data_IF_380735713964
#
_entry.id   IF_380735713964
#
_cell.length_a   1.000
_cell.length_b   1.000
_cell.length_c   1.000
_cell.angle_alpha   90.00
_cell.angle_beta   90.00
_cell.angle_gamma   90.00
#
_symmetry.space_group_name_H-M   'P 1'
#
loop_
_entity.id
_entity.type
_entity.pdbx_description
1 polymer ?
#
# COMPACT_ATOMS: atom_id res chain seq x y z
N UNK A 1 9.40 9.39 22.09
CA UNK A 1 10.02 8.26 20.67
C UNK A 1 11.02 9.08 21.00
N UNK A 2 12.50 8.61 20.96
CA UNK A 2 13.90 9.65 20.61
C UNK A 2 13.74 9.71 18.95
N UNK A 3 14.51 10.62 18.98
CA UNK A 3 14.74 10.78 17.53
C UNK A 3 15.39 10.00 16.31
N UNK A 4 16.39 9.04 17.23
CA UNK A 4 16.77 8.22 16.03
C UNK A 4 15.52 7.08 15.98
N UNK A 5 14.79 6.69 16.80
CA UNK A 5 14.05 5.69 16.70
C UNK A 5 12.91 6.12 15.33
N UNK A 6 12.17 7.71 15.51
CA UNK A 6 11.99 8.21 14.22
C UNK A 6 12.56 8.31 13.10
N UNK A 7 13.64 8.30 13.03
CA UNK A 7 14.78 8.02 11.45
C UNK A 7 14.66 6.77 11.17
N UNK A 8 14.73 5.66 12.19
CA UNK A 8 14.99 4.28 12.00
C UNK A 8 13.57 3.77 11.31
N UNK A 9 12.68 3.88 11.90
CA UNK A 9 11.28 3.94 10.82
C UNK A 9 11.38 3.85 9.47
N UNK A 10 11.17 5.56 9.97
CA UNK A 10 10.99 6.29 8.67
C UNK A 10 12.09 5.56 7.70
N UNK A 11 13.44 5.48 7.58
CA UNK A 11 14.36 4.36 6.68
C UNK A 11 13.33 3.30 6.53
N UNK A 12 13.23 2.40 7.26
CA UNK A 12 12.61 1.30 6.97
C UNK A 12 11.11 1.41 6.22
N UNK A 13 10.40 2.49 6.64
CA UNK A 13 9.57 2.72 5.31
C UNK A 13 10.04 3.16 3.93
N UNK A 14 10.97 3.98 4.01
CA UNK A 14 11.40 3.90 2.23
C UNK A 14 12.00 3.05 1.94
N UNK A 15 12.82 2.39 2.51
CA UNK A 15 13.67 0.81 2.02
C UNK A 15 11.94 -0.11 1.25
N UNK A 16 10.83 -0.21 2.40
CA UNK A 16 9.99 -1.11 1.72
C UNK A 16 9.43 -0.72 0.54
N UNK A 17 9.40 0.81 -0.26
CA UNK A 17 9.24 1.26 -1.26
C UNK A 17 10.14 0.22 -2.05
N UNK A 18 11.26 0.11 -2.13
CA UNK A 18 12.15 -0.57 -3.39
C UNK A 18 11.92 -1.33 -4.16
N UNK A 19 10.64 -2.59 -3.77
CA UNK A 19 10.54 -3.13 -5.12
C UNK A 19 9.43 -2.32 -6.02
N UNK A 20 8.56 -1.50 -5.42
CA UNK A 20 7.83 -0.95 -6.36
C UNK A 20 8.74 0.02 -7.53
N UNK A 21 9.40 0.61 -6.79
CA UNK A 21 10.60 1.31 -7.90
C UNK A 21 11.21 0.48 -8.82
N UNK A 22 12.12 -0.15 -8.23
CA UNK A 22 12.85 -1.19 -8.87
C UNK A 22 12.17 -2.18 -9.90
N UNK A 23 11.05 -2.31 -9.78
CA UNK A 23 10.04 -3.57 -10.25
C UNK A 23 9.41 -2.41 -11.55
N UNK A 24 9.05 -1.71 -11.36
CA UNK A 24 8.75 -0.31 -12.35
C UNK A 24 10.13 0.11 -13.54
N UNK A 25 11.00 0.39 -12.61
CA UNK A 25 12.20 0.37 -13.88
C UNK A 25 12.39 -0.68 -14.10
N UNK A 26 12.29 -1.95 -13.64
CA UNK A 26 12.94 -3.25 -14.68
C UNK A 26 12.13 -3.03 -15.79
N UNK A 27 10.75 -2.85 -15.40
CA UNK A 27 9.82 -3.32 -16.55
C UNK A 27 9.83 -2.35 -17.71
N UNK A 28 10.78 -1.13 -17.33
CA UNK A 28 10.95 -0.27 -18.64
C UNK A 28 12.48 -1.06 -19.61
N UNK A 29 12.75 -1.58 -18.88
CA UNK A 29 14.25 -2.18 -19.52
C UNK A 29 14.28 -3.67 -20.26
N UNK A 30 13.53 -3.90 -19.87
CA UNK A 30 13.01 -5.32 -20.35
C UNK A 30 11.80 -5.88 -21.53
N UNK A 31 12.00 -6.36 -22.82
CA UNK A 31 11.22 -7.03 -23.49
C UNK A 31 9.67 -7.15 -23.05
N UNK A 32 8.96 -6.85 -24.12
CA UNK A 32 7.42 -7.36 -23.32
C UNK A 32 7.02 -8.36 -23.02
N UNK A 33 7.99 -9.67 -23.97
CA UNK A 33 7.82 -10.89 -23.14
C UNK A 33 8.05 -10.76 -21.90
N UNK A 34 8.75 -10.07 -21.12
CA UNK A 34 9.37 -10.54 -19.55
C UNK A 34 8.76 -9.55 -18.93
N UNK A 35 7.89 -8.14 -19.26
CA UNK A 35 7.44 -7.53 -18.75
C UNK A 35 6.42 -7.77 -18.05
N UNK A 36 5.91 -8.75 -18.58
CA UNK A 36 4.43 -9.07 -18.13
C UNK A 36 4.60 -9.89 -16.24
N UNK A 37 6.03 -10.22 -16.05
CA UNK A 37 6.53 -10.28 -14.74
C UNK A 37 6.63 -9.30 -13.82
N UNK A 38 7.27 -8.69 -14.46
CA UNK A 38 7.41 -7.35 -13.14
C UNK A 38 6.00 -6.68 -12.72
N UNK A 39 4.94 -6.87 -13.58
CA UNK A 39 3.69 -6.27 -13.62
C UNK A 39 3.07 -6.74 -12.56
N UNK A 40 3.00 -8.41 -12.60
CA UNK A 40 2.72 -9.00 -11.65
C UNK A 40 3.45 -9.54 -10.59
N UNK A 41 4.59 -8.99 -10.56
CA UNK A 41 5.32 -9.36 -9.01
C UNK A 41 5.20 -7.75 -8.51
N UNK A 42 4.77 -6.51 -8.94
CA UNK A 42 4.47 -5.57 -8.34
C UNK A 42 3.05 -5.44 -7.65
N UNK A 43 2.33 -5.91 -8.32
CA UNK A 43 0.82 -5.87 -7.87
C UNK A 43 0.83 -7.20 -7.06
N UNK A 44 1.59 -8.20 -6.85
CA UNK A 44 1.67 -9.16 -5.56
C UNK A 44 2.23 -8.47 -4.32
N UNK A 45 3.52 -7.54 -4.65
CA UNK A 45 3.90 -6.77 -3.77
C UNK A 45 3.11 -5.69 -2.75
N UNK A 46 2.38 -5.61 -3.93
CA UNK A 46 0.73 -4.28 -3.72
C UNK A 46 -0.32 -5.12 -2.51
N UNK A 47 -0.57 -6.50 -2.70
CA UNK A 47 -1.64 -7.31 -2.01
C UNK A 47 -0.04 -7.09 -0.50
N UNK A 48 0.41 -7.79 -0.72
CA UNK A 48 1.71 -7.65 0.74
C UNK A 48 1.70 -6.59 1.75
N UNK A 49 2.31 -5.32 0.92
CA UNK A 49 1.99 -3.89 1.61
C UNK A 49 0.49 -3.75 2.31
N UNK A 50 -0.40 -4.10 1.31
CA UNK A 50 -1.85 -3.63 1.87
C UNK A 50 -2.15 -4.69 3.35
N UNK A 51 -1.60 -5.75 3.04
CA UNK A 51 -1.70 -6.60 4.07
C UNK A 51 -1.04 -6.27 5.74
N UNK A 52 0.18 -5.65 4.73
CA UNK A 52 1.10 -5.01 6.69
C UNK A 52 0.24 -3.93 6.55
N UNK A 53 -0.41 -2.75 6.02
CA UNK A 53 -1.49 -2.10 6.49
C UNK A 53 -2.22 -2.10 7.11
N UNK A 54 -3.11 -3.51 7.15
CA UNK A 54 -4.28 -3.98 7.31
C UNK A 54 -4.04 -4.60 8.95
N UNK A 55 -2.70 -5.12 8.99
CA UNK A 55 -1.89 -5.94 10.48
C UNK A 55 -1.73 -5.02 11.15
N UNK A 56 -1.55 -3.73 11.18
CA UNK A 56 -1.19 -2.46 11.97
C UNK A 56 -2.76 -1.62 12.80
N UNK A 57 -3.76 -1.66 11.87
CA UNK A 57 -5.28 -1.76 12.52
C UNK A 57 -5.47 -2.89 13.32
N UNK A 58 -5.16 -4.26 13.07
CA UNK A 58 -5.55 -5.01 14.20
C UNK A 58 -4.29 -5.04 15.62
N UNK A 59 -3.08 -4.79 15.13
CA UNK A 59 -2.33 -4.07 16.48
C UNK A 59 -2.56 -2.79 17.25
N UNK A 60 -3.08 -2.06 16.64
CA UNK A 60 -3.49 -1.14 16.94
C UNK A 60 -4.85 -0.82 18.17
N UNK A 61 -5.86 -1.74 17.61
CA UNK A 61 -7.37 -2.11 17.71
C UNK A 61 -7.19 -2.40 19.30
N UNK A 62 -6.23 -3.63 19.77
CA UNK A 62 -5.84 -4.35 20.72
C UNK A 62 -5.26 -3.31 22.04
N UNK A 63 -4.61 -2.15 21.43
CA UNK A 63 -3.84 -1.36 22.79
C UNK A 63 -4.69 -0.63 22.83
N UNK A 64 -6.02 0.07 22.49
CA UNK A 64 -6.73 0.94 22.47
C UNK A 64 -7.82 0.34 23.84
N UNK A 65 -7.50 1.17 25.32
CA UNK A 65 -8.52 1.08 26.45
C UNK A 65 -9.68 1.26 26.78
N UNK A 66 -10.29 2.56 25.88
CA UNK A 66 -11.20 2.76 25.83
C UNK A 66 -12.34 3.45 23.97
N UNK A 67 -12.22 1.79 23.70
CA UNK A 67 -13.37 1.93 22.34
C UNK A 67 -14.60 1.00 22.59
N UNK A 68 -15.68 1.54 21.83
CA UNK A 68 -16.88 0.87 21.60
C UNK A 68 -16.41 -0.78 20.92
N UNK A 69 -17.21 -1.66 21.16
CA UNK A 69 -17.33 -2.89 20.75
C UNK A 69 -18.12 -2.67 19.20
N UNK A 70 -18.56 -1.41 18.22
CA UNK A 70 -18.70 -1.18 16.92
C UNK A 70 -17.50 -1.11 16.25
N UNK A 71 -17.22 -0.13 17.19
CA UNK A 71 -15.45 0.66 16.36
C UNK A 71 -14.29 -0.70 16.51
N UNK A 72 -14.14 -1.36 17.53
CA UNK A 72 -13.23 -2.44 16.99
C UNK A 72 -13.55 -3.21 16.38
N UNK A 73 -15.12 -3.64 15.92
CA UNK A 73 -15.51 -4.40 14.57
C UNK A 73 -14.74 -3.86 13.49
N UNK A 74 -15.59 -2.49 13.75
CA UNK A 74 -14.97 -2.11 11.85
C UNK A 74 -13.25 -1.49 11.72
N UNK A 75 -12.54 -1.33 12.88
CA UNK A 75 -11.02 -1.66 12.64
C UNK A 75 -10.68 -3.17 12.28
N UNK A 76 -11.11 -3.85 12.85
CA UNK A 76 -10.77 -5.18 12.31
C UNK A 76 -11.28 -5.66 11.05
N UNK A 77 -12.32 -5.57 10.81
CA UNK A 77 -13.25 -5.49 9.49
C UNK A 77 -12.12 -5.04 8.18
N UNK A 78 -11.63 -3.27 8.69
CA UNK A 78 -11.17 -2.55 7.76
C UNK A 78 -9.72 -3.34 7.80
N UNK A 79 -8.93 -4.05 8.67
CA UNK A 79 -7.83 -4.68 8.91
C UNK A 79 -7.70 -5.86 7.72
N UNK A 80 -8.52 -6.03 7.33
CA UNK A 80 -9.06 -7.01 6.08
C UNK A 80 -9.56 -6.98 5.17
N UNK A 81 -10.10 -5.97 4.76
CA UNK A 81 -10.85 -5.57 3.31
C UNK A 81 -9.82 -4.79 2.38
N UNK A 82 -8.64 -4.38 2.98
CA UNK A 82 -8.02 -3.48 1.75
C UNK A 82 -6.87 -4.75 0.58
N UNK A 83 -6.96 -5.56 1.80
CA UNK A 83 -5.81 -7.19 1.07
C UNK A 83 -6.60 -8.10 0.81
N UNK A 84 -7.82 -8.34 0.95
CA UNK A 84 -8.80 -9.02 0.36
C UNK A 84 -9.42 -8.35 -1.61
N UNK A 85 -9.60 -7.17 -1.27
CA UNK A 85 -9.39 -5.99 -2.69
C UNK A 85 -8.40 -6.57 -3.20
N UNK A 86 -7.14 -5.94 -2.81
CA UNK A 86 -6.09 -6.30 -3.66
C UNK A 86 -5.57 -7.58 -3.81
N UNK A 87 -5.86 -8.75 -3.46
CA UNK A 87 -5.79 -10.36 -3.89
C UNK A 87 -7.00 -10.11 -4.67
N UNK A 88 -8.33 -9.98 -4.56
CA UNK A 88 -8.84 -10.21 -5.99
C UNK A 88 -8.70 -9.22 -7.42
N UNK A 89 -8.18 -8.10 -6.71
CA UNK A 89 -7.03 -7.27 -8.25
C UNK A 89 -6.58 -8.23 -9.03
N UNK A 90 -5.87 -9.35 -8.35
CA UNK A 90 -5.16 -10.33 -9.22
C UNK A 90 -5.90 -11.19 -10.29
N UNK A 91 -6.97 -11.46 -10.09
CA UNK A 91 -8.01 -12.41 -10.89
C UNK A 91 -8.27 -11.60 -12.35
N UNK A 92 -8.26 -10.20 -11.94
CA UNK A 92 -7.95 -9.76 -13.51
C UNK A 92 -6.26 -9.48 -13.81
N UNK A 93 -5.34 -9.83 -14.64
CA UNK A 93 -4.01 -9.36 -14.84
C UNK A 93 -4.38 -8.25 -15.77
N UNK A 94 -4.55 -7.14 -15.58
CA UNK A 94 -5.40 -6.14 -16.60
C UNK A 94 -5.52 -4.54 -16.06
N UNK A 95 -5.58 -3.93 -17.04
CA UNK A 95 -5.33 -2.12 -16.44
C UNK A 95 -5.91 -2.14 -15.08
N UNK A 96 -7.30 -2.90 -14.82
CA UNK A 96 -8.29 -2.71 -13.70
C UNK A 96 -7.30 -3.26 -12.39
N UNK A 97 -6.34 -4.22 -12.43
CA UNK A 97 -5.80 -4.37 -11.37
C UNK A 97 -5.02 -3.15 -10.80
N UNK A 98 -4.24 -2.27 -11.34
CA UNK A 98 -4.01 -0.93 -11.02
C UNK A 98 -4.97 -0.63 -10.01
N UNK A 99 -5.95 0.14 -11.10
CA UNK A 99 -7.07 0.94 -10.45
C UNK A 99 -7.59 0.14 -9.74
N UNK A 100 -7.80 -0.63 -8.90
CA UNK A 100 -8.52 -1.26 -7.68
C UNK A 100 -7.08 -1.31 -6.51
N UNK A 101 -5.86 -1.63 -6.94
CA UNK A 101 -5.13 -1.17 -5.65
C UNK A 101 -4.82 0.46 -5.75
N UNK A 102 -4.97 1.01 -6.71
CA UNK A 102 -4.63 2.26 -5.83
C UNK A 102 -5.34 2.72 -5.15
N UNK A 103 -6.98 2.56 -5.39
CA UNK A 103 -8.09 3.14 -4.69
C UNK A 103 -7.84 2.28 -3.80
N UNK A 104 -7.35 0.98 -3.26
CA UNK A 104 -6.70 0.53 -2.25
C UNK A 104 -5.86 1.01 -1.09
N UNK A 105 -5.30 1.59 -1.60
CA UNK A 105 -3.75 2.44 -1.12
C UNK A 105 -4.83 3.82 -0.58
N UNK A 106 -5.45 4.76 -1.66
CA UNK A 106 -5.60 5.50 -1.34
C UNK A 106 -6.82 5.94 -0.42
N UNK A 107 -7.66 4.98 -0.21
CA UNK A 107 -8.49 4.55 1.14
C UNK A 107 -8.22 4.20 2.29
N UNK A 108 -6.75 3.35 2.32
CA UNK A 108 -6.24 2.77 3.45
C UNK A 108 -5.69 4.20 4.30
N UNK A 109 -5.00 4.70 3.23
CA UNK A 109 -4.19 6.45 4.08
C UNK A 109 -5.22 7.57 4.27
N UNK A 110 -6.65 7.08 3.67
CA UNK A 110 -7.70 8.25 4.45
C UNK A 110 -8.21 7.55 5.66
N UNK A 111 -8.55 6.23 5.57
CA UNK A 111 -8.69 5.48 7.35
C UNK A 111 -7.53 5.67 8.07
N UNK A 112 -6.53 5.39 7.94
CA UNK A 112 -5.07 5.50 8.82
C UNK A 112 -5.57 7.03 8.94
N UNK A 113 -5.56 8.38 8.52
CA UNK A 113 -5.60 9.40 8.90
C UNK A 113 -6.82 9.65 10.11
N UNK A 114 -7.98 8.67 10.40
CA UNK A 114 -9.40 8.57 10.73
C UNK A 114 -9.09 7.93 12.52
N UNK A 115 -8.18 6.86 12.12
CA UNK A 115 -7.87 5.53 12.95
C UNK A 115 -6.61 6.86 14.19
N UNK A 116 -5.24 7.25 13.44
CA UNK A 116 -4.46 7.65 13.93
C UNK A 116 -4.94 8.92 14.70
N UNK A 117 -5.68 9.77 14.18
CA UNK A 117 -6.19 10.99 14.98
C UNK A 117 -6.69 10.24 16.82
N UNK A 118 -7.74 9.41 16.47
CA UNK A 118 -8.11 8.45 17.94
C UNK A 118 -7.63 8.14 18.61
N UNK A 119 -5.92 7.06 18.11
CA UNK A 119 -5.38 6.49 18.80
C UNK A 119 -3.82 7.66 19.20
N UNK A 120 -4.05 8.78 19.14
CA UNK A 120 -2.90 9.28 19.50
C UNK A 120 -1.11 9.55 18.63
N UNK A 121 -1.73 8.77 17.70
CA UNK A 121 -0.07 8.89 17.00
C UNK A 121 0.41 10.02 16.67
N UNK A 122 1.73 9.79 16.68
CA UNK A 122 2.46 11.18 16.03
C UNK A 122 2.39 11.64 15.08
N UNK A 123 2.07 12.83 14.56
CA UNK A 123 1.98 13.45 12.84
C UNK A 123 2.58 12.79 12.13
N UNK A 124 3.91 13.07 12.58
CA UNK A 124 5.35 12.32 11.91
C UNK A 124 4.79 10.99 10.76
N UNK A 125 4.08 10.08 11.64
CA UNK A 125 3.05 8.48 11.03
C UNK A 125 2.88 9.17 10.15
N UNK A 126 1.75 9.35 10.06
CA UNK A 126 0.46 10.48 9.21
C UNK A 126 1.52 10.96 7.82
N UNK A 127 2.45 11.80 8.32
CA UNK A 127 3.53 12.55 7.32
C UNK A 127 4.21 11.41 6.13
N UNK A 128 4.73 10.21 7.43
CA UNK A 128 5.36 9.02 6.51
C UNK A 128 4.05 8.36 5.80
N UNK A 129 3.19 8.23 6.25
CA UNK A 129 2.47 7.25 5.29
C UNK A 129 1.67 7.66 3.91
N UNK A 130 1.51 8.80 4.13
CA UNK A 130 1.44 9.89 3.12
C UNK A 130 2.50 9.57 2.29
N UNK A 131 3.78 9.84 2.10
CA UNK A 131 4.70 10.03 1.35
C UNK A 131 4.98 8.07 0.37
N UNK A 132 4.52 7.49 1.39
CA UNK A 132 4.79 6.05 1.05
C UNK A 132 3.09 5.61 -0.15
N UNK A 133 2.14 6.37 0.76
CA UNK A 133 1.31 5.94 -0.26
C UNK A 133 1.79 6.48 -1.86
N UNK A 134 1.92 7.83 -1.84
CA UNK A 134 2.14 8.67 -2.92
C UNK A 134 3.14 8.16 -3.86
N UNK A 135 4.32 7.30 -3.60
CA UNK A 135 5.64 6.75 -3.91
C UNK A 135 4.63 5.95 -4.90
N UNK A 136 3.68 4.71 -4.12
CA UNK A 136 3.15 3.79 -4.47
C UNK A 136 1.97 3.57 -5.54
N UNK A 137 1.38 4.56 -5.67
CA UNK A 137 0.27 5.13 -6.80
C UNK A 137 1.05 5.75 -7.74
N UNK A 138 1.99 6.38 -7.64
CA UNK A 138 3.03 7.02 -8.49
C UNK A 138 3.84 5.90 -9.42
N UNK A 139 3.85 4.85 -8.86
CA UNK A 139 5.33 3.82 -9.47
C UNK A 139 3.71 2.93 -10.19
N UNK A 140 2.33 3.02 -9.27
CA UNK A 140 1.87 1.86 -9.97
C UNK A 140 1.11 2.42 -11.22
N UNK A 141 0.98 3.42 -11.58
CA UNK A 141 0.49 4.87 -12.48
C UNK A 141 1.56 4.66 -13.60
N UNK A 142 2.59 4.81 -13.43
CA UNK A 142 3.40 4.46 -14.18
C UNK A 142 3.91 3.33 -14.89
N UNK A 143 3.50 2.36 -14.35
CA UNK A 143 3.85 0.41 -14.50
C UNK A 143 2.52 0.67 -15.58
N UNK A 144 0.85 1.04 -15.14
CA UNK A 144 0.09 0.81 -15.95
C UNK A 144 0.31 1.86 -17.04
N UNK A 145 0.37 2.59 -17.26
CA UNK A 145 0.71 3.35 -18.52
C UNK A 145 2.12 3.07 -19.53
N UNK A 146 3.18 2.31 -18.62
CA UNK A 146 3.82 1.38 -19.71
C UNK A 146 3.00 0.34 -20.32
N UNK A 147 2.38 -0.40 -19.90
CA UNK A 147 2.31 -1.85 -20.07
C UNK A 147 1.17 -1.37 -21.18
N UNK A 148 0.25 -0.70 -20.93
CA UNK A 148 -1.22 -0.08 -21.81
C UNK A 148 0.32 0.23 -22.99
N UNK A 149 0.44 1.31 -22.70
CA UNK A 149 1.23 1.46 -24.37
C UNK A 149 2.46 0.37 -24.79
N UNK A 150 2.86 -0.03 -24.40
CA UNK A 150 3.91 -1.48 -24.78
C UNK A 150 2.98 -2.49 -25.37
N UNK A 151 1.66 -2.50 -25.01
CA UNK A 151 0.95 -3.29 -25.96
C UNK A 151 -0.07 -3.30 -26.79
N UNK A 152 -0.31 -1.64 -26.75
CA UNK A 152 -0.65 -0.99 -28.34
C UNK A 152 -0.04 -0.50 -29.05
N UNK A 153 1.58 -0.10 -28.94
CA UNK A 153 2.62 0.04 -30.15
C UNK A 153 3.12 -1.02 -30.99
#
# INVERSE_FOLDING_TARGET
MDNLDKQFATRLGMIALAPFVLLMILCWLVPLEVAAFFVEAQLVYGVAILGFVGGLHWGLSFIESKRSTHDLKRDLIWGVVPTIVAWFSLAYISGTAFLVQMIAFVFSYQYDKRMYQRFDLPSWFVELRYRLTCVVVTTQVLMFVTFTVRNYA
#
